data_IF_291763202979
#
_entry.id   IF_291763202979
#
_cell.length_a   1.000
_cell.length_b   1.000
_cell.length_c   1.000
_cell.angle_alpha   90.00
_cell.angle_beta   90.00
_cell.angle_gamma   90.00
#
_symmetry.space_group_name_H-M   'P 1'
#
loop_
_entity.id
_entity.type
_entity.pdbx_description
1 polymer ?
#
# COMPACT_ATOMS: atom_id res chain seq x y z
N UNK A 1 22.47 21.69 -10.44
CA UNK A 1 21.71 21.99 -9.50
C UNK A 1 20.27 21.40 -9.85
N UNK A 2 20.02 21.87 -10.92
CA UNK A 2 18.80 20.88 -11.54
C UNK A 2 18.97 19.40 -11.43
N UNK A 3 19.67 19.13 -11.80
CA UNK A 3 19.69 18.03 -11.99
C UNK A 3 19.64 16.96 -10.34
N UNK A 4 19.91 17.99 -9.58
CA UNK A 4 19.87 17.73 -8.15
C UNK A 4 19.05 17.13 -7.44
N UNK A 5 17.78 18.44 -8.42
CA UNK A 5 16.04 18.37 -7.72
C UNK A 5 15.62 17.52 -8.39
N UNK A 6 15.86 17.09 -9.82
CA UNK A 6 15.32 15.72 -9.99
C UNK A 6 15.43 14.81 -10.05
N UNK A 7 16.77 14.35 -9.41
CA UNK A 7 16.99 13.41 -8.98
C UNK A 7 16.33 13.30 -7.37
N UNK A 8 16.04 14.22 -7.11
CA UNK A 8 15.45 14.30 -5.78
C UNK A 8 13.85 13.56 -5.32
N UNK A 9 13.47 14.37 -6.79
CA UNK A 9 12.27 13.92 -6.97
C UNK A 9 12.12 12.69 -7.47
N UNK A 10 12.82 11.63 -8.25
CA UNK A 10 12.75 10.56 -8.28
C UNK A 10 13.14 9.60 -7.12
N UNK A 11 14.08 9.65 -6.10
CA UNK A 11 14.14 9.13 -5.04
C UNK A 11 13.20 9.46 -4.40
N UNK A 12 12.21 10.71 -4.10
CA UNK A 12 11.13 10.79 -3.36
C UNK A 12 9.79 9.87 -3.63
N UNK A 13 10.46 9.56 -5.08
CA UNK A 13 9.12 8.43 -5.35
C UNK A 13 9.00 7.18 -4.90
N UNK A 14 10.28 7.05 -4.70
CA UNK A 14 10.88 5.40 -4.02
C UNK A 14 10.78 5.70 -2.39
N UNK A 15 11.67 7.02 -2.10
CA UNK A 15 10.95 6.93 -0.86
C UNK A 15 9.79 7.11 0.31
N UNK A 16 8.94 7.41 -0.67
CA UNK A 16 7.59 7.79 -0.26
C UNK A 16 6.82 6.68 -0.49
N UNK A 17 7.38 5.59 -1.27
CA UNK A 17 6.68 4.22 -0.87
C UNK A 17 7.11 3.34 -0.06
N UNK A 18 8.44 3.69 0.30
CA UNK A 18 9.01 2.70 1.45
C UNK A 18 8.75 3.64 2.52
N UNK A 19 8.52 4.84 3.32
CA UNK A 19 8.08 5.38 4.01
C UNK A 19 6.44 4.87 4.63
N UNK A 20 5.65 4.66 3.45
CA UNK A 20 4.51 4.86 2.81
C UNK A 20 4.52 3.03 3.41
N UNK A 21 4.84 2.31 3.16
CA UNK A 21 4.78 1.18 3.48
C UNK A 21 5.01 1.25 4.46
N UNK A 22 6.41 1.75 5.89
CA UNK A 22 6.64 1.54 6.60
C UNK A 22 5.61 1.95 7.89
N UNK A 23 4.74 2.83 7.15
CA UNK A 23 3.98 3.23 8.39
C UNK A 23 2.65 2.30 7.85
N UNK A 24 2.42 2.05 7.10
CA UNK A 24 0.98 1.04 7.09
C UNK A 24 1.78 -0.83 7.55
N UNK A 25 2.80 -0.70 7.38
CA UNK A 25 3.42 -2.32 7.82
C UNK A 25 2.38 -2.79 8.67
N UNK A 26 2.91 -1.64 10.62
CA UNK A 26 2.51 -2.18 11.44
C UNK A 26 1.01 -2.69 11.69
N UNK A 27 0.26 -1.59 10.29
CA UNK A 27 -0.89 -1.99 10.50
C UNK A 27 -1.77 -2.69 9.89
N UNK A 28 -1.09 -3.04 9.23
CA UNK A 28 -1.30 -4.76 8.36
C UNK A 28 -0.84 -5.56 9.78
N UNK A 29 0.14 -5.55 10.41
CA UNK A 29 0.25 -6.34 11.17
C UNK A 29 -1.28 -6.95 12.07
N UNK A 30 -1.48 -5.56 12.78
CA UNK A 30 -2.63 -5.53 13.47
C UNK A 30 -3.76 -5.93 13.23
N UNK A 31 -4.09 -5.88 11.32
CA UNK A 31 -5.34 -6.41 10.83
C UNK A 31 -5.19 -7.79 10.60
N UNK A 32 -3.75 -8.27 10.47
CA UNK A 32 -3.78 -9.70 10.33
C UNK A 32 -4.23 -10.60 12.06
N UNK A 33 -3.53 -9.92 13.03
CA UNK A 33 -3.43 -10.53 14.84
C UNK A 33 -5.44 -10.50 14.53
N UNK A 34 -5.97 -9.24 14.34
CA UNK A 34 -7.19 -9.29 14.39
C UNK A 34 -7.85 -10.60 13.66
N UNK A 35 -7.25 -10.44 12.49
CA UNK A 35 -7.80 -11.95 11.72
C UNK A 35 -8.03 -13.31 12.52
N UNK A 36 -6.57 -13.05 13.16
CA UNK A 36 -6.30 -14.17 13.70
C UNK A 36 -7.21 -14.64 14.68
N UNK A 37 -7.57 -13.91 15.80
CA UNK A 37 -8.55 -13.83 16.54
C UNK A 37 -9.90 -14.54 16.34
N UNK A 38 -10.12 -13.94 15.03
CA UNK A 38 -11.62 -14.48 14.50
C UNK A 38 -11.50 -15.79 14.25
N UNK A 39 -10.02 -16.28 13.91
CA UNK A 39 -9.96 -18.14 13.51
C UNK A 39 -9.36 -18.11 12.10
N UNK A 40 -8.96 -16.79 11.24
CA UNK A 40 -8.40 -17.10 10.37
C UNK A 40 -6.72 -17.21 10.46
N UNK A 41 -6.38 -17.96 9.78
CA UNK A 41 -4.83 -17.80 9.59
C UNK A 41 -3.84 -16.43 8.46
N UNK A 42 -2.93 -16.43 9.61
CA UNK A 42 -1.96 -15.36 8.67
C UNK A 42 -1.99 -15.27 7.27
N UNK A 43 -1.04 -16.34 7.17
CA UNK A 43 -1.56 -16.39 5.42
C UNK A 43 -2.46 -16.29 4.84
N UNK A 44 -3.38 -16.71 5.37
CA UNK A 44 -5.05 -16.65 4.31
C UNK A 44 -5.28 -14.96 4.41
N UNK A 45 -5.34 -14.65 5.54
CA UNK A 45 -5.38 -12.67 5.80
C UNK A 45 -4.48 -12.02 4.75
N UNK A 46 -3.10 -12.32 4.91
CA UNK A 46 -2.30 -11.52 4.16
C UNK A 46 -2.43 -11.59 2.54
N UNK A 47 -2.95 -13.12 2.80
CA UNK A 47 -3.26 -12.86 0.85
C UNK A 47 -4.52 -12.04 0.69
N UNK A 48 -4.98 -12.29 1.75
CA UNK A 48 -6.78 -11.63 0.91
C UNK A 48 -6.66 -10.43 1.37
N UNK A 49 -5.95 -9.73 2.04
CA UNK A 49 -5.49 -8.48 1.94
C UNK A 49 -4.80 -7.58 0.51
N UNK A 50 -3.95 -8.75 0.29
CA UNK A 50 -3.27 -8.51 -0.95
C UNK A 50 -3.94 -8.18 -1.86
N UNK A 51 -5.04 -9.21 -1.96
CA UNK A 51 -6.30 -9.19 -3.59
C UNK A 51 -7.26 -8.37 -3.47
N UNK A 52 -7.12 -7.68 -2.19
CA UNK A 52 -8.22 -6.63 -1.72
C UNK A 52 -7.41 -5.58 -1.85
N UNK A 53 -6.14 -5.14 -1.75
CA UNK A 53 -5.62 -4.33 -2.32
C UNK A 53 -5.63 -3.77 -4.28
N UNK A 54 -5.13 -5.15 -4.29
CA UNK A 54 -5.12 -4.71 -5.66
C UNK A 54 -6.94 -4.54 -6.47
N UNK A 55 -8.10 -4.77 -5.96
CA UNK A 55 -9.04 -4.05 -6.63
C UNK A 55 -8.90 -2.71 -6.39
N UNK A 56 -8.65 -2.11 -4.72
CA UNK A 56 -9.13 -1.09 -4.84
C UNK A 56 -8.39 -0.15 -5.60
N UNK A 57 -6.79 -0.63 -5.98
CA UNK A 57 -5.88 0.21 -6.63
C UNK A 57 -6.85 0.19 -8.12
N UNK A 58 -7.15 -1.19 -8.93
CA UNK A 58 -8.57 -0.81 -9.92
C UNK A 58 -9.10 0.20 -9.43
N UNK A 59 -9.70 0.52 -8.48
CA UNK A 59 -10.91 0.91 -8.32
C UNK A 59 -10.76 2.18 -8.30
N UNK A 60 -9.76 2.62 -7.33
CA UNK A 60 -9.32 4.20 -7.78
C UNK A 60 -8.63 4.49 -8.68
N UNK A 61 -7.89 3.91 -9.65
CA UNK A 61 -7.63 4.25 -11.23
C UNK A 61 -8.45 4.56 -11.93
N UNK A 62 -10.09 3.90 -11.61
CA UNK A 62 -11.09 4.24 -12.42
C UNK A 62 -11.73 5.18 -12.46
N UNK A 63 -11.82 5.83 -10.77
CA UNK A 63 -12.42 7.02 -10.64
C UNK A 63 -11.45 8.11 -10.59
N UNK A 64 -9.97 7.76 -10.89
CA UNK A 64 -9.09 9.18 -11.13
C UNK A 64 -10.07 9.40 -13.06
N UNK A 65 -9.87 8.20 -13.72
CA UNK A 65 -10.60 8.37 -15.17
C UNK A 65 -11.31 9.60 -15.22
N UNK A 66 -12.73 8.58 -14.12
CA UNK A 66 -14.13 9.25 -14.17
C UNK A 66 -13.98 10.81 -14.21
N UNK A 67 -13.30 11.24 -13.05
CA UNK A 67 -13.71 12.17 -12.78
C UNK A 67 -12.83 13.36 -13.94
N UNK A 68 -12.16 12.62 -15.10
CA UNK A 68 -11.60 13.75 -16.26
C UNK A 68 -13.07 13.77 -17.38
#
# INVERSE_FOLDING_TARGET
>A
MTDIQSSKNRLNSDQRMETCRSEFEPMLFELIKNGEKRGWKAAEIAMALADAADDVILKLARETKSKH
#
